data_IF_038403480765
#
_entry.id   IF_038403480765
#
_cell.length_a   1.000
_cell.length_b   1.000
_cell.length_c   1.000
_cell.angle_alpha   90.00
_cell.angle_beta   90.00
_cell.angle_gamma   90.00
#
_symmetry.space_group_name_H-M   'P 1'
#
loop_
_entity.id
_entity.type
_entity.pdbx_description
1 polymer ?
#
# COMPACT_ATOMS: atom_id res chain seq x y z
N UNK A 1 32.76 -0.69 26.28
CA UNK A 1 32.26 0.85 25.31
C UNK A 1 30.83 1.60 26.11
N UNK A 2 30.71 1.28 27.46
CA UNK A 2 29.91 2.08 28.88
C UNK A 2 31.40 3.69 28.80
N UNK A 3 32.70 3.65 28.41
CA UNK A 3 33.01 4.99 28.93
C UNK A 3 33.62 5.53 27.54
N UNK A 4 33.23 5.93 27.00
CA UNK A 4 33.13 6.63 25.68
C UNK A 4 32.01 7.49 25.32
N UNK A 5 30.53 7.37 26.27
CA UNK A 5 29.94 8.19 26.09
C UNK A 5 30.18 9.10 27.36
N UNK A 6 30.48 8.91 28.33
CA UNK A 6 30.50 9.97 29.25
C UNK A 6 31.68 11.30 28.79
N UNK A 7 32.48 10.97 28.05
CA UNK A 7 33.54 11.62 27.41
C UNK A 7 32.72 13.08 25.90
N UNK A 8 32.02 12.60 25.50
CA UNK A 8 31.65 13.53 24.72
C UNK A 8 30.18 13.86 25.58
N UNK A 9 29.69 13.68 26.16
CA UNK A 9 28.83 14.97 27.34
C UNK A 9 29.24 15.96 27.98
N UNK A 10 30.65 15.80 28.02
CA UNK A 10 31.42 16.85 29.02
C UNK A 10 31.96 17.49 28.07
N UNK A 11 32.19 17.82 26.74
CA UNK A 11 32.95 18.63 25.84
C UNK A 11 31.79 19.23 25.19
N UNK A 12 30.72 18.96 25.03
CA UNK A 12 29.28 19.58 24.72
C UNK A 12 28.55 20.68 26.09
N UNK A 13 29.18 20.43 26.97
CA UNK A 13 28.70 21.27 28.44
C UNK A 13 30.11 22.22 28.37
N UNK A 14 31.14 22.40 28.17
CA UNK A 14 32.52 23.40 28.17
C UNK A 14 32.25 24.41 27.26
N UNK A 15 31.61 24.54 25.97
CA UNK A 15 31.29 25.15 25.22
C UNK A 15 30.59 26.42 25.16
N UNK A 16 29.35 26.51 26.62
CA UNK A 16 28.32 27.66 26.48
C UNK A 16 28.96 28.42 27.05
N UNK A 17 30.44 29.01 28.02
CA UNK A 17 30.33 29.46 29.22
C UNK A 17 31.64 30.20 28.23
N UNK A 18 32.22 30.71 27.68
CA UNK A 18 32.85 31.84 27.09
C UNK A 18 31.81 32.77 25.52
N UNK A 19 31.71 33.99 26.66
CA UNK A 19 31.27 34.50 25.77
C UNK A 19 30.19 35.69 26.32
N UNK A 20 30.93 36.61 27.45
CA UNK A 20 31.02 38.01 27.64
C UNK A 20 32.19 38.48 27.63
N UNK A 21 31.79 39.69 26.19
CA UNK A 21 32.86 40.72 25.83
C UNK A 21 31.98 42.28 26.18
N UNK A 22 32.20 43.09 26.99
CA UNK A 22 31.59 44.31 27.32
C UNK A 22 31.79 45.06 25.87
N UNK A 23 31.23 45.33 25.28
CA UNK A 23 31.04 46.64 24.52
C UNK A 23 29.74 47.48 24.23
N UNK A 24 30.27 48.73 25.27
CA UNK A 24 29.40 49.87 25.32
C UNK A 24 28.82 50.25 24.14
N UNK A 25 27.54 50.17 23.30
CA UNK A 25 27.43 51.21 22.11
C UNK A 25 25.84 51.49 22.39
N UNK A 26 25.25 52.73 22.38
CA UNK A 26 24.25 52.73 22.65
C UNK A 26 22.98 52.48 21.74
N UNK A 27 21.72 51.92 22.33
CA UNK A 27 20.37 51.42 21.40
C UNK A 27 19.82 52.23 20.41
N UNK A 28 20.15 51.56 18.86
CA UNK A 28 19.17 51.87 18.01
C UNK A 28 18.17 50.97 18.09
N UNK A 29 16.80 51.49 18.41
CA UNK A 29 15.50 50.92 18.51
C UNK A 29 15.48 50.20 17.00
N UNK A 30 15.91 49.34 16.31
CA UNK A 30 15.63 48.58 15.29
C UNK A 30 14.26 47.53 15.64
N UNK A 31 12.58 47.87 15.28
CA UNK A 31 11.56 47.32 15.60
C UNK A 31 11.87 46.19 14.43
N UNK A 32 12.71 44.86 14.99
CA UNK A 32 12.66 43.61 14.24
C UNK A 32 10.58 43.48 13.90
N UNK A 33 10.41 43.12 12.56
CA UNK A 33 9.23 42.99 12.24
C UNK A 33 8.65 41.49 13.01
N UNK A 34 7.47 41.21 14.10
CA UNK A 34 7.69 39.97 14.70
C UNK A 34 6.46 39.25 13.26
N UNK A 35 7.15 38.26 12.76
CA UNK A 35 6.45 37.88 11.81
C UNK A 35 5.35 36.82 12.12
N UNK A 36 4.37 37.21 12.38
CA UNK A 36 3.20 36.15 12.70
C UNK A 36 3.36 35.11 12.25
N UNK A 37 3.44 33.81 12.93
CA UNK A 37 3.59 32.53 12.80
C UNK A 37 2.05 32.27 11.46
N UNK A 38 2.99 31.81 10.48
CA UNK A 38 2.15 30.99 9.47
C UNK A 38 1.62 30.08 9.76
N UNK A 39 0.29 29.96 10.02
CA UNK A 39 -0.63 29.14 10.12
C UNK A 39 -0.46 27.99 9.68
N UNK A 40 0.37 26.72 9.70
CA UNK A 40 0.25 25.37 8.45
C UNK A 40 -0.91 24.83 8.55
N UNK A 41 -1.57 24.82 7.46
CA UNK A 41 -2.79 24.30 7.10
C UNK A 41 -3.40 23.02 8.15
N UNK A 42 -4.62 22.64 8.97
CA UNK A 42 -4.70 21.64 9.38
C UNK A 42 -4.98 21.03 8.08
N UNK A 43 -5.05 19.77 7.75
CA UNK A 43 -5.30 18.90 6.62
C UNK A 43 -6.68 18.79 6.81
N UNK A 44 -7.27 18.78 5.73
CA UNK A 44 -8.90 18.53 5.79
C UNK A 44 -8.74 17.24 5.73
N UNK A 45 -9.89 16.57 7.08
CA UNK A 45 -10.02 15.14 6.94
C UNK A 45 -10.57 14.27 5.92
N UNK A 46 -9.93 13.34 4.75
CA UNK A 46 -10.00 12.68 3.93
C UNK A 46 -11.49 11.83 4.61
N UNK A 47 -12.27 12.06 3.24
CA UNK A 47 -14.24 11.39 3.53
C UNK A 47 -13.78 9.85 3.63
N UNK A 48 -14.82 9.40 4.13
CA UNK A 48 -14.81 7.66 4.11
C UNK A 48 -15.19 7.87 3.06
N UNK A 49 -16.20 7.69 1.72
CA UNK A 49 -15.88 8.04 0.32
C UNK A 49 -14.63 8.00 -0.22
N UNK A 50 -14.01 9.02 -0.14
CA UNK A 50 -12.52 8.57 -0.50
C UNK A 50 -11.62 7.72 0.04
N UNK A 51 -11.51 7.65 0.98
CA UNK A 51 -10.91 6.29 1.49
C UNK A 51 -11.39 4.49 0.73
N UNK A 52 -12.71 4.52 0.56
CA UNK A 52 -12.65 3.70 0.04
C UNK A 52 -12.70 3.36 -1.33
N UNK A 53 -13.09 4.50 -2.18
CA UNK A 53 -12.62 4.45 -3.58
C UNK A 53 -11.53 3.76 -4.15
N UNK A 54 -10.18 3.88 -2.70
CA UNK A 54 -8.81 3.07 -3.51
C UNK A 54 -9.01 1.49 -3.25
N UNK A 55 -10.15 1.37 -2.57
CA UNK A 55 -10.37 -0.48 -2.30
C UNK A 55 -10.44 -0.99 -3.59
N UNK A 56 -11.21 -0.56 -4.55
CA UNK A 56 -11.28 -1.65 -5.61
C UNK A 56 -10.12 -1.88 -5.76
N UNK A 57 -9.43 -0.57 -6.36
CA UNK A 57 -8.08 -1.18 -7.40
C UNK A 57 -6.91 -1.64 -6.15
N UNK A 58 -6.98 -1.77 -5.14
CA UNK A 58 -5.78 -2.35 -4.08
C UNK A 58 -6.21 -4.16 -4.34
N UNK A 59 -7.69 -4.17 -4.04
CA UNK A 59 -8.15 -5.84 -4.34
C UNK A 59 -8.43 -6.37 -5.42
N UNK A 60 -8.45 -5.66 -6.77
CA UNK A 60 -8.60 -6.26 -7.99
C UNK A 60 -7.51 -6.23 -8.48
N UNK A 61 -6.63 -6.82 -8.52
CA UNK A 61 -5.10 -7.52 -9.21
C UNK A 61 -5.58 -8.61 -9.89
N UNK A 62 -5.30 -8.26 -10.80
CA UNK A 62 -5.83 -9.14 -12.18
C UNK A 62 -5.13 -10.51 -12.18
N UNK A 63 -5.50 -11.76 -12.59
CA UNK A 63 -5.42 -13.11 -12.69
C UNK A 63 -4.99 -13.39 -11.39
N UNK A 64 -3.39 -13.81 -11.55
CA UNK A 64 -2.46 -14.67 -10.70
C UNK A 64 -1.88 -13.73 -9.43
N UNK A 65 -2.23 -13.02 -9.19
CA UNK A 65 -1.58 -11.77 -8.69
C UNK A 65 -2.01 -11.27 -7.29
N UNK A 66 -3.26 -11.30 -7.92
CA UNK A 66 -4.58 -11.02 -6.36
C UNK A 66 -5.09 -12.04 -5.37
N UNK A 67 -5.12 -11.24 -4.30
CA UNK A 67 -5.56 -11.84 -2.95
C UNK A 67 -6.75 -12.88 -3.65
N UNK A 68 -7.26 -13.00 -4.76
CA UNK A 68 -9.04 -13.71 -5.32
C UNK A 68 -10.18 -13.55 -4.36
N UNK A 69 -10.93 -14.00 -4.06
CA UNK A 69 -11.80 -14.53 -3.39
C UNK A 69 -11.59 -14.98 -1.96
N UNK A 70 -12.24 -14.60 -0.89
CA UNK A 70 -12.09 -14.99 0.17
C UNK A 70 -13.08 -14.51 1.14
N UNK A 71 -14.12 -15.67 2.07
CA UNK A 71 -14.90 -14.91 3.24
C UNK A 71 -14.22 -14.90 4.36
N UNK A 72 -12.97 -15.15 4.47
CA UNK A 72 -12.01 -14.88 5.84
C UNK A 72 -10.93 -14.90 5.62
N UNK A 73 -10.03 -13.29 6.31
CA UNK A 73 -8.68 -13.55 6.03
C UNK A 73 -7.76 -14.78 6.83
N UNK A 74 -8.78 -15.98 7.02
CA UNK A 74 -7.72 -16.76 7.30
C UNK A 74 -7.59 -17.99 6.63
N UNK A 75 -8.08 -17.70 5.09
CA UNK A 75 -8.18 -18.48 4.04
C UNK A 75 -7.19 -17.93 3.24
N UNK A 76 -6.53 -17.08 3.52
CA UNK A 76 -4.91 -16.01 2.56
C UNK A 76 -4.14 -17.12 3.18
N UNK A 77 -3.57 -17.31 1.98
CA UNK A 77 -2.16 -18.51 2.09
C UNK A 77 -1.57 -17.37 1.87
N UNK A 78 -0.13 -17.38 2.45
CA UNK A 78 0.77 -16.50 2.40
C UNK A 78 1.83 -16.03 0.88
N UNK A 79 1.56 -17.38 -0.04
CA UNK A 79 1.70 -17.15 -1.01
C UNK A 79 1.56 -16.00 -1.99
N UNK A 80 -0.18 -15.69 -2.16
CA UNK A 80 -1.49 -15.41 -2.60
C UNK A 80 -0.95 -14.03 -2.02
N UNK A 81 -0.88 -13.62 -0.51
CA UNK A 81 -1.02 -12.27 0.25
C UNK A 81 0.33 -11.48 -0.62
N UNK A 82 1.72 -12.52 -0.65
CA UNK A 82 3.06 -12.20 -1.22
C UNK A 82 2.87 -11.70 -2.31
N UNK A 83 2.26 -13.00 -3.33
CA UNK A 83 2.16 -11.68 -4.87
C UNK A 83 1.55 -10.77 -4.86
N UNK A 84 0.46 -10.54 -3.70
CA UNK A 84 -0.53 -8.94 -4.01
C UNK A 84 -0.01 -7.92 -3.32
N UNK A 85 0.90 -8.38 -2.22
CA UNK A 85 1.89 -7.32 -1.94
C UNK A 85 2.51 -6.70 -2.61
N UNK A 86 3.37 -7.09 -3.44
CA UNK A 86 4.47 -6.81 -4.51
C UNK A 86 4.09 -5.55 -5.48
N UNK A 87 2.92 -6.59 -5.88
CA UNK A 87 1.55 -5.20 -7.01
C UNK A 87 1.82 -4.14 -6.95
N UNK A 88 1.93 -3.77 -5.33
CA UNK A 88 1.50 -2.16 -4.89
C UNK A 88 2.42 -1.45 -3.74
N UNK A 89 3.91 -2.06 -3.62
CA UNK A 89 4.82 -1.43 -3.02
C UNK A 89 5.95 -1.84 -4.02
N UNK A 90 6.75 -0.66 -3.98
CA UNK A 90 8.18 -0.40 -4.85
C UNK A 90 8.95 -1.56 -4.38
N UNK A 91 10.11 -2.34 -5.30
CA UNK A 91 10.91 -3.06 -4.83
C UNK A 91 12.00 -1.79 -4.13
N UNK A 92 12.81 -2.68 -3.26
CA UNK A 92 13.78 -1.67 -2.87
C UNK A 92 15.52 -1.99 -3.66
N UNK A 93 14.99 -3.20 -4.25
CA UNK A 93 16.68 -2.95 -5.38
C UNK A 93 15.69 -4.06 -6.80
N UNK A 94 16.31 -3.79 -7.79
CA UNK A 94 15.92 -3.90 -9.23
C UNK A 94 17.11 -4.65 -9.95
N UNK A 95 17.49 -5.74 -10.25
CA UNK A 95 18.37 -6.15 -11.06
C UNK A 95 18.01 -6.86 -12.44
N UNK A 96 18.26 -6.95 -13.52
CA UNK A 96 18.42 -7.31 -15.05
C UNK A 96 19.54 -7.82 -15.08
N UNK A 97 19.25 -9.53 -15.25
CA UNK A 97 20.56 -9.95 -15.37
C UNK A 97 20.57 -11.34 -16.87
N UNK A 98 20.76 -10.61 -17.91
CA UNK A 98 20.59 -11.13 -19.15
C UNK A 98 20.02 -12.84 -19.43
N UNK A 99 18.25 -12.51 -19.03
CA UNK A 99 17.41 -13.75 -19.14
C UNK A 99 16.51 -13.89 -18.18
N UNK A 100 16.80 -13.03 -16.94
CA UNK A 100 15.61 -12.83 -15.84
C UNK A 100 15.64 -11.10 -15.35
N UNK A 101 14.49 -11.08 -14.83
CA UNK A 101 14.63 -9.79 -13.62
C UNK A 101 14.38 -10.34 -11.94
N UNK A 102 14.94 -9.37 -11.21
CA UNK A 102 15.05 -9.84 -10.02
C UNK A 102 14.75 -8.41 -9.28
N UNK A 103 13.47 -8.77 -8.03
CA UNK A 103 13.08 -7.82 -7.29
C UNK A 103 13.07 -8.14 -6.01
N UNK A 104 13.72 -7.10 -5.35
CA UNK A 104 14.05 -7.48 -4.24
C UNK A 104 13.33 -6.21 -2.84
N UNK A 105 12.63 -7.32 -2.03
CA UNK A 105 11.41 -6.50 -1.14
C UNK A 105 11.98 -6.05 0.40
N UNK A 106 11.78 -5.28 1.09
CA UNK A 106 11.73 -5.24 2.28
C UNK A 106 10.66 -6.31 2.95
N UNK A 107 11.19 -7.00 4.53
CA UNK A 107 10.20 -7.55 4.88
C UNK A 107 9.34 -7.07 6.21
N UNK A 108 9.85 -5.41 6.28
CA UNK A 108 9.56 -4.77 7.29
C UNK A 108 8.59 -3.42 6.36
N UNK A 109 8.56 -3.80 4.72
CA UNK A 109 7.73 -3.12 4.37
C UNK A 109 6.40 -3.98 3.77
N UNK A 110 6.59 -4.93 3.59
CA UNK A 110 5.84 -6.19 3.33
C UNK A 110 4.71 -6.43 4.45
N UNK A 111 5.28 -6.23 5.40
CA UNK A 111 4.81 -6.46 6.61
C UNK A 111 3.82 -5.19 7.23
N UNK A 112 4.16 -3.98 6.99
CA UNK A 112 3.80 -2.66 7.44
C UNK A 112 2.43 -2.63 6.19
N UNK A 113 2.36 -3.20 4.57
CA UNK A 113 1.37 -3.13 3.74
C UNK A 113 0.31 -4.02 4.33
N UNK A 114 0.70 -5.16 4.70
CA UNK A 114 -0.44 -6.27 5.01
C UNK A 114 -1.09 -6.13 6.63
N UNK A 115 -0.23 -5.42 7.31
CA UNK A 115 -0.74 -5.13 8.82
C UNK A 115 -1.65 -3.66 8.41
N UNK A 116 -1.48 -2.91 7.50
CA UNK A 116 -2.40 -2.14 7.83
C UNK A 116 -3.99 -2.31 6.54
N UNK A 117 -3.66 -3.46 6.24
CA UNK A 117 -4.89 -3.68 4.93
C UNK A 117 -5.54 -5.20 5.42
N UNK A 118 -5.18 -5.86 6.25
CA UNK A 118 -5.60 -6.89 6.63
C UNK A 118 -5.12 -7.20 7.67
N UNK A 119 -4.41 -6.75 8.69
CA UNK A 119 -4.52 -6.21 9.34
C UNK A 119 -3.55 -7.27 10.71
N UNK A 120 -2.63 -7.61 9.75
CA UNK A 120 -1.72 -9.04 10.25
C UNK A 120 -0.44 -9.03 9.23
N UNK A 121 0.63 -9.70 9.81
CA UNK A 121 1.79 -10.01 9.38
C UNK A 121 1.94 -11.54 8.85
N UNK A 122 2.83 -11.40 8.06
CA UNK A 122 2.81 -13.08 7.33
C UNK A 122 4.68 -13.58 7.59
N UNK A 123 4.29 -14.95 7.70
CA UNK A 123 5.32 -15.83 7.80
C UNK A 123 6.41 -15.94 6.34
N UNK A 124 6.90 -15.49 5.63
CA UNK A 124 7.42 -15.53 4.28
C UNK A 124 8.48 -16.65 4.31
N UNK A 125 8.88 -17.15 4.78
CA UNK A 125 9.66 -18.57 5.09
C UNK A 125 9.59 -20.08 4.89
N UNK A 126 7.95 -19.88 4.73
CA UNK A 126 7.31 -21.39 4.07
C UNK A 126 6.72 -21.27 2.30
N UNK A 127 7.74 -20.05 1.86
CA UNK A 127 6.80 -19.97 0.31
C UNK A 127 8.45 -19.79 -0.21
N UNK A 128 9.39 -19.66 0.46
CA UNK A 128 11.06 -19.71 -0.61
C UNK A 128 11.28 -20.91 -1.43
N UNK A 129 11.98 -21.01 -2.09
CA UNK A 129 12.17 -21.79 -3.45
C UNK A 129 13.54 -20.94 -4.12
N UNK A 130 13.65 -21.63 -5.37
CA UNK A 130 14.61 -21.26 -6.49
C UNK A 130 14.33 -19.88 -6.55
N UNK A 131 13.15 -19.32 -7.13
CA UNK A 131 13.27 -18.41 -7.33
C UNK A 131 12.41 -17.20 -6.26
N UNK A 132 12.58 -17.73 -5.53
CA UNK A 132 11.83 -16.84 -4.41
C UNK A 132 12.87 -17.10 -2.98
N UNK A 133 13.74 -15.97 -2.84
CA UNK A 133 15.13 -16.36 -1.65
C UNK A 133 14.94 -15.15 -0.57
N UNK A 134 14.26 -15.74 0.56
CA UNK A 134 14.88 -14.95 1.69
C UNK A 134 16.17 -15.01 2.27
N UNK A 135 16.67 -13.47 2.40
CA UNK A 135 17.79 -13.16 2.83
C UNK A 135 18.01 -12.38 4.47
N UNK A 136 17.93 -13.56 5.42
CA UNK A 136 17.93 -13.12 6.60
C UNK A 136 19.15 -12.10 7.10
N UNK A 137 19.88 -11.99 6.31
CA UNK A 137 21.02 -10.91 6.88
C UNK A 137 20.55 -9.29 6.49
N UNK A 138 20.13 -9.16 5.49
CA UNK A 138 19.47 -7.79 4.70
C UNK A 138 18.02 -7.55 5.10
N UNK A 139 17.65 -9.00 5.76
CA UNK A 139 15.95 -8.50 5.69
C UNK A 139 14.70 -8.48 4.59
N UNK A 140 15.18 -9.01 3.49
CA UNK A 140 14.74 -8.97 2.27
C UNK A 140 14.35 -10.22 1.32
N UNK A 141 13.42 -10.47 0.64
CA UNK A 141 13.08 -11.73 -0.21
C UNK A 141 13.28 -10.64 -1.91
N UNK A 142 13.45 -12.02 -1.96
CA UNK A 142 14.00 -11.32 -3.63
C UNK A 142 12.93 -12.66 -4.44
N UNK A 143 12.38 -11.77 -5.45
CA UNK A 143 11.99 -12.65 -6.22
C UNK A 143 12.20 -13.07 -7.80
N UNK A 144 13.10 -13.94 -8.40
CA UNK A 144 13.15 -13.77 -9.67
C UNK A 144 12.16 -14.45 -10.76
N UNK A 145 11.89 -13.70 -11.98
CA UNK A 145 11.04 -13.75 -12.73
C UNK A 145 12.01 -14.26 -14.21
N UNK A 146 11.91 -15.65 -14.76
CA UNK A 146 12.04 -15.92 -15.83
C UNK A 146 11.11 -15.96 -17.20
N UNK A 147 11.16 -14.87 -17.51
CA UNK A 147 10.12 -14.10 -19.20
C UNK A 147 9.67 -13.38 -19.25
N UNK A 148 8.75 -12.98 -20.01
CA UNK A 148 8.38 -11.56 -20.04
C UNK A 148 7.07 -11.73 -19.26
N UNK A 149 6.43 -11.23 -18.36
CA UNK A 149 4.99 -11.08 -17.72
C UNK A 149 4.08 -9.71 -18.36
N UNK A 150 2.99 -10.13 -19.31
CA UNK A 150 2.16 -9.19 -19.88
C UNK A 150 0.92 -9.08 -19.16
N UNK A 151 0.71 -8.57 -18.23
CA UNK A 151 -0.70 -7.97 -17.44
C UNK A 151 -1.46 -7.45 -17.95
N UNK A 152 -2.48 -8.06 -18.47
CA UNK A 152 -3.92 -7.33 -18.61
C UNK A 152 -4.24 -6.78 -17.44
N UNK A 153 -4.48 -5.27 -17.27
CA UNK A 153 -4.87 -4.67 -16.26
C UNK A 153 -6.89 -4.78 -16.10
N UNK A 154 -6.91 -5.44 -14.81
CA UNK A 154 -8.62 -5.35 -14.96
C UNK A 154 -8.61 -4.12 -14.52
N UNK A 155 -9.76 -3.14 -15.03
CA UNK A 155 -10.13 -1.77 -14.32
C UNK A 155 -11.34 -2.29 -13.40
N UNK A 156 -11.23 -2.17 -12.21
CA UNK A 156 -12.07 -1.74 -10.95
C UNK A 156 -12.46 -0.65 -10.94
N UNK A 157 -14.05 -0.54 -11.14
CA UNK A 157 -14.67 0.94 -10.58
C UNK A 157 -15.34 0.86 -9.24
N UNK A 158 -15.28 1.67 -8.25
CA UNK A 158 -16.15 1.76 -7.62
C UNK A 158 -17.39 2.40 -7.77
N UNK A 159 -18.43 1.38 -7.26
CA UNK A 159 -19.77 2.40 -7.29
C UNK A 159 -20.24 2.62 -5.77
N UNK A 160 -20.54 1.84 -4.73
CA UNK A 160 -21.05 2.92 -3.19
C UNK A 160 -20.22 1.91 -2.10
N UNK A 161 -20.98 2.60 -0.92
CA UNK A 161 -19.84 1.69 0.36
C UNK A 161 -21.28 1.75 1.18
N UNK A 162 -21.85 0.52 2.09
CA UNK A 162 -22.53 1.21 3.19
C UNK A 162 -22.19 0.29 4.56
N UNK A 163 -22.38 1.15 5.33
CA UNK A 163 -22.34 0.79 6.62
C UNK A 163 -23.16 -0.36 7.22
N UNK A 164 -22.74 -1.61 7.55
CA UNK A 164 -23.20 -2.58 7.94
C UNK A 164 -23.05 -3.04 9.35
N UNK A 165 -22.67 -2.77 10.04
CA UNK A 165 -22.33 -2.65 11.46
C UNK A 165 -21.37 -1.30 12.02
N UNK A 166 -21.33 -1.55 13.63
CA UNK A 166 -20.70 -0.54 13.86
C UNK A 166 -19.40 -0.02 13.46
N UNK A 167 -18.76 -0.97 13.43
CA UNK A 167 -17.30 -0.94 13.15
C UNK A 167 -16.73 -1.43 11.60
N UNK A 168 -18.45 -1.97 10.79
CA UNK A 168 -18.28 -2.97 9.49
C UNK A 168 -18.50 -2.01 8.21
N UNK A 169 -18.29 -2.21 7.34
CA UNK A 169 -18.68 -1.49 6.24
C UNK A 169 -18.57 -2.73 4.93
N UNK A 170 -19.27 -2.44 4.13
CA UNK A 170 -19.45 -3.60 2.79
C UNK A 170 -19.16 -2.11 1.63
N UNK A 171 -17.97 -2.68 0.62
CA UNK A 171 -17.74 -1.70 -0.40
C UNK A 171 -17.90 -2.57 -1.81
N UNK A 172 -19.35 -2.26 -2.85
CA UNK A 172 -19.62 -2.26 -4.03
C UNK A 172 -18.74 -1.95 -4.65
N UNK A 173 -18.15 -2.44 -5.74
CA UNK A 173 -17.41 -2.10 -6.97
C UNK A 173 -17.45 -3.48 -8.20
N UNK A 174 -17.15 -2.68 -9.49
CA UNK A 174 -17.38 -3.86 -11.05
C UNK A 174 -15.84 -3.73 -11.52
N UNK A 175 -15.92 -4.80 -12.01
CA UNK A 175 -14.86 -5.27 -13.47
C UNK A 175 -15.45 -5.44 -14.44
N UNK A 176 -14.49 -5.45 -15.29
CA UNK A 176 -15.17 -5.69 -16.61
C UNK A 176 -14.28 -6.72 -17.29
N UNK A 177 -14.77 -7.90 -17.77
CA UNK A 177 -13.92 -9.00 -18.45
C UNK A 177 -14.45 -9.27 -19.54
N UNK A 178 -13.11 -9.48 -20.64
CA UNK A 178 -13.80 -10.03 -22.15
C UNK A 178 -13.50 -11.18 -22.34
N UNK A 179 -14.28 -12.08 -22.57
CA UNK A 179 -14.41 -13.35 -23.23
C UNK A 179 -14.25 -14.12 -24.01
N UNK A 180 -13.37 -14.77 -25.07
CA UNK A 180 -13.61 -15.30 -26.07
C UNK A 180 -14.25 -16.48 -25.92
N UNK A 181 -15.48 -16.91 -26.31
CA UNK A 181 -16.44 -18.41 -26.36
C UNK A 181 -16.57 -18.08 -27.90
N UNK A 182 -16.63 -19.70 -28.70
CA UNK A 182 -17.49 -20.20 -29.27
C UNK A 182 -16.61 -19.09 -31.16
N UNK A 183 -15.59 -18.70 -31.09
CA UNK A 183 -15.22 -17.56 -31.98
C UNK A 183 -16.17 -15.91 -31.99
N UNK A 184 -17.17 -15.55 -30.50
CA UNK A 184 -17.45 -14.83 -30.24
C UNK A 184 -16.52 -14.19 -29.60
N UNK A 185 -16.46 -12.64 -29.30
CA UNK A 185 -16.63 -11.80 -27.71
C UNK A 185 -17.29 -11.49 -27.20
N UNK A 186 -17.44 -11.72 -25.78
CA UNK A 186 -18.17 -11.76 -24.67
C UNK A 186 -18.02 -11.04 -23.75
N UNK A 187 -18.72 -9.86 -23.43
CA UNK A 187 -18.42 -8.65 -22.28
C UNK A 187 -19.05 -8.83 -21.10
N UNK A 188 -18.63 -9.05 -19.89
CA UNK A 188 -19.31 -8.92 -18.76
C UNK A 188 -19.06 -7.89 -17.66
N UNK A 189 -20.09 -7.63 -17.24
CA UNK A 189 -19.80 -6.82 -15.94
C UNK A 189 -20.24 -7.51 -14.58
N UNK A 190 -18.82 -8.06 -13.67
CA UNK A 190 -19.72 -8.41 -12.66
C UNK A 190 -19.48 -6.87 -11.54
N UNK A 191 -20.33 -7.46 -10.42
CA UNK A 191 -20.43 -6.79 -9.35
C UNK A 191 -19.49 -7.13 -8.10
N UNK A 192 -18.72 -7.03 -7.15
CA UNK A 192 -17.92 -7.55 -6.29
C UNK A 192 -17.89 -6.82 -4.94
N UNK A 193 -17.81 -7.18 -4.01
CA UNK A 193 -18.05 -6.85 -2.69
C UNK A 193 -16.78 -6.96 -1.57
N UNK A 194 -16.15 -6.41 -0.98
CA UNK A 194 -15.56 -5.99 0.24
C UNK A 194 -15.93 -5.76 1.58
N UNK A 195 -15.88 -6.53 2.10
CA UNK A 195 -16.09 -5.98 3.43
C UNK A 195 -14.58 -5.86 4.10
N UNK A 196 -14.75 -4.78 4.93
CA UNK A 196 -14.08 -3.76 5.41
C UNK A 196 -14.18 -3.93 7.32
N UNK A 197 -13.96 -3.66 7.84
CA UNK A 197 -13.98 -3.58 9.56
C UNK A 197 -12.95 -2.50 9.97
N UNK A 198 -12.89 -1.57 10.86
CA UNK A 198 -12.53 -0.03 11.56
C UNK A 198 -11.80 -0.91 12.91
N UNK A 199 -10.47 -1.02 12.40
CA UNK A 199 -9.64 -1.89 13.82
C UNK A 199 -8.81 -0.68 14.03
N UNK A 200 -8.57 -0.27 15.42
CA UNK A 200 -7.40 0.70 15.67
C UNK A 200 -7.56 1.64 14.89
N UNK A 201 -8.23 2.21 14.22
CA UNK A 201 -7.93 3.80 13.29
C UNK A 201 -8.05 3.45 11.62
N UNK A 202 -7.44 1.77 11.42
CA UNK A 202 -7.56 1.49 10.34
C UNK A 202 -8.69 0.65 9.80
N UNK A 203 -9.04 0.29 7.97
CA UNK A 203 -10.08 0.00 7.50
C UNK A 203 -9.49 -1.85 7.40
N UNK A 204 -9.77 -2.80 7.68
CA UNK A 204 -9.03 -4.21 7.30
C UNK A 204 -9.95 -4.68 6.54
N UNK A 205 -9.38 -5.14 5.03
CA UNK A 205 -10.41 -6.33 4.54
C UNK A 205 -10.54 -7.49 4.99
N UNK A 206 -11.74 -7.53 5.17
CA UNK A 206 -11.86 -8.87 6.35
C UNK A 206 -12.61 -10.13 5.63
N UNK A 207 -12.76 -9.86 3.99
CA UNK A 207 -13.87 -10.15 3.10
C UNK A 207 -13.77 -9.89 2.01
N UNK A 208 -13.82 -10.64 0.68
CA UNK A 208 -13.78 -10.36 -0.65
C UNK A 208 -14.57 -11.22 -1.88
N UNK A 209 -15.43 -10.90 -1.90
CA UNK A 209 -16.31 -12.07 -2.51
C UNK A 209 -17.15 -11.44 -4.07
N UNK A 210 -17.46 -12.21 -5.35
CA UNK A 210 -17.89 -12.31 -6.38
C UNK A 210 -19.49 -12.01 -6.26
N UNK A 211 -19.78 -11.13 -6.63
CA UNK A 211 -21.60 -11.02 -6.68
C UNK A 211 -21.66 -11.60 -8.50
N UNK A 212 -22.52 -10.55 -8.49
CA UNK A 212 -23.10 -11.08 -9.83
C UNK A 212 -22.44 -10.30 -11.21
N UNK A 213 -22.67 -11.32 -12.36
CA UNK A 213 -21.89 -11.48 -13.63
C UNK A 213 -23.48 -11.19 -14.34
N UNK A 214 -23.03 -9.93 -15.26
CA UNK A 214 -24.38 -9.36 -16.04
C UNK A 214 -23.05 -9.35 -17.46
N UNK A 215 -24.15 -10.16 -18.47
CA UNK A 215 -23.16 -9.90 -20.07
C UNK A 215 -23.85 -8.39 -20.06
N UNK A 216 -22.85 -7.46 -21.08
CA UNK A 216 -23.23 -5.97 -21.44
C UNK A 216 -22.84 -6.49 -22.90
N UNK A 217 -23.33 -5.51 -23.34
CA UNK A 217 -23.01 -4.75 -24.84
C UNK A 217 -21.36 -4.19 -24.92
N UNK A 218 -20.71 -4.61 -25.87
CA UNK A 218 -19.52 -4.00 -26.35
C UNK A 218 -19.45 -2.36 -26.11
N UNK A 219 -20.08 -1.86 -26.44
CA UNK A 219 -20.62 -0.51 -26.26
C UNK A 219 -20.60 0.06 -24.46
N UNK A 220 -21.20 -0.85 -24.42
CA UNK A 220 -21.30 -0.40 -22.73
C UNK A 220 -19.95 -0.67 -21.96
N UNK A 221 -19.29 -1.90 -22.26
CA UNK A 221 -17.95 -2.33 -22.07
C UNK A 221 -16.71 -0.92 -22.12
N UNK A 222 -16.81 -0.48 -23.81
CA UNK A 222 -15.73 0.30 -23.53
C UNK A 222 -16.00 1.68 -22.90
N UNK A 223 -17.35 2.12 -23.38
CA UNK A 223 -17.81 3.39 -22.48
C UNK A 223 -17.37 3.09 -20.65
N UNK A 224 -17.76 1.87 -19.82
CA UNK A 224 -17.15 2.19 -19.00
C UNK A 224 -15.91 1.85 -18.43
N UNK A 225 -14.94 1.22 -19.32
CA UNK A 225 -13.81 0.64 -19.19
C UNK A 225 -12.85 1.70 -19.48
N UNK A 226 -13.41 3.14 -20.66
CA UNK A 226 -12.78 4.00 -21.35
C UNK A 226 -12.62 5.30 -20.31
N UNK A 227 -14.14 5.56 -19.69
CA UNK A 227 -14.39 6.65 -18.91
C UNK A 227 -13.96 6.33 -17.38
#
# INVERSE_FOLDING_TARGET
MKKLFSVLLVFVLAFSLFGCGEGETTPATSEVPTVAPTEVPTPTPISLEDRFKAYPALMNVDGWNGLGYYNSIDELTTARVFTWTIEHIDPCNFTDDNGGYSYSYKITDLDAFTEKYLGRTYDYLPITNEDLVLDPESDTLTITYHGAYGDMPVRAVYASYMQIGDTLFEITYHTGTQDYVNNTTEFWKTTRRITVELVDGNYIATAHQEGTKMGITQEEYYDWYIN
#
